data_IF_756731076564
#
_entry.id   IF_756731076564
#
_cell.length_a   1.000
_cell.length_b   1.000
_cell.length_c   1.000
_cell.angle_alpha   90.00
_cell.angle_beta   90.00
_cell.angle_gamma   90.00
#
_symmetry.space_group_name_H-M   'P 1'
#
loop_
_entity.id
_entity.type
_entity.pdbx_description
1 polymer ?
#
# COMPACT_ATOMS: atom_id res chain seq x y z
N UNK A 1 -6.14 12.89 -6.19
CA UNK A 1 -5.62 12.31 -4.66
C UNK A 1 -6.80 12.46 -3.78
N UNK A 2 -6.71 11.21 -2.81
CA UNK A 2 -7.93 11.23 -1.67
C UNK A 2 -6.73 10.92 -0.56
N UNK A 3 -7.38 11.37 0.51
CA UNK A 3 -6.56 11.35 2.03
C UNK A 3 -8.05 10.45 2.44
N UNK A 4 -7.37 9.66 3.54
CA UNK A 4 -8.20 8.38 4.40
C UNK A 4 -7.22 8.98 5.82
N UNK A 5 -8.49 9.20 6.71
CA UNK A 5 -7.89 8.66 8.38
C UNK A 5 -8.74 7.78 9.04
N UNK A 6 -8.05 7.10 9.47
CA UNK A 6 -8.55 6.50 10.90
C UNK A 6 -8.09 6.04 12.45
N UNK A 7 -8.89 5.92 13.09
CA UNK A 7 -8.34 5.88 14.36
C UNK A 7 -8.02 4.15 14.62
N UNK A 8 -8.74 3.93 13.95
CA UNK A 8 -8.42 2.31 13.86
C UNK A 8 -8.47 1.43 12.67
N UNK A 9 -6.69 0.98 12.46
CA UNK A 9 -7.35 0.48 10.83
C UNK A 9 -8.00 -1.01 10.96
N UNK A 10 -8.31 -1.93 11.91
CA UNK A 10 -8.90 -3.01 11.57
C UNK A 10 -10.15 -2.90 11.43
N UNK A 11 -10.89 -1.43 11.68
CA UNK A 11 -12.02 -1.18 10.58
C UNK A 11 -12.19 -0.91 9.42
N UNK A 12 -10.99 -1.26 8.81
CA UNK A 12 -10.96 -0.49 7.00
C UNK A 12 -12.02 -2.18 6.30
N UNK A 13 -12.73 -1.87 5.53
CA UNK A 13 -13.24 -3.06 4.56
C UNK A 13 -12.02 -4.25 4.00
N UNK A 14 -12.58 -4.89 4.25
CA UNK A 14 -12.07 -6.42 3.40
C UNK A 14 -12.63 -6.78 2.46
N UNK A 15 -11.43 -6.58 0.71
CA UNK A 15 -11.80 -6.62 -0.12
C UNK A 15 -11.58 -7.90 -0.83
N UNK A 16 -10.66 -8.58 -0.47
CA UNK A 16 -10.48 -10.19 -0.75
C UNK A 16 -11.41 -10.71 0.31
N UNK A 17 -12.18 -12.32 0.15
CA UNK A 17 -12.17 -13.23 0.96
C UNK A 17 -10.89 -13.72 0.97
N UNK A 18 -11.14 -14.97 2.09
CA UNK A 18 -9.93 -16.04 2.21
C UNK A 18 -8.36 -15.90 2.55
N UNK A 19 -8.49 -14.63 2.40
CA UNK A 19 -7.06 -14.07 3.12
C UNK A 19 -7.18 -13.22 4.34
N UNK A 20 -5.76 -13.59 4.76
CA UNK A 20 -5.45 -12.52 5.96
C UNK A 20 -4.76 -11.52 5.50
N UNK A 21 -4.96 -9.96 6.04
CA UNK A 21 -3.90 -9.24 5.81
C UNK A 21 -3.94 -8.39 6.90
N UNK A 22 -2.93 -7.50 7.15
CA UNK A 22 -2.71 -6.66 7.92
C UNK A 22 -3.62 -5.59 7.83
N UNK A 23 -4.36 -4.96 9.00
CA UNK A 23 -5.30 -3.66 8.98
C UNK A 23 -5.10 -2.74 8.22
N UNK A 24 -3.59 -2.36 8.12
CA UNK A 24 -2.90 -1.14 7.31
C UNK A 24 -2.87 -1.81 5.77
N UNK A 25 -3.32 -2.74 5.46
CA UNK A 25 -3.11 -3.06 4.33
C UNK A 25 -4.46 -2.74 3.53
N UNK A 26 -5.83 -2.97 4.57
CA UNK A 26 -7.12 -2.71 4.05
C UNK A 26 -6.91 -1.69 4.12
N UNK A 27 -6.56 -0.61 4.84
CA UNK A 27 -7.10 0.92 4.75
C UNK A 27 -6.12 1.52 3.81
N UNK A 28 -5.15 0.68 2.91
CA UNK A 28 -4.12 1.49 1.70
C UNK A 28 -5.67 1.03 0.87
N UNK A 29 -5.60 -0.45 0.83
CA UNK A 29 -6.73 -0.94 -0.39
C UNK A 29 -7.84 -0.30 -0.68
N UNK A 30 -8.42 0.65 0.56
CA UNK A 30 -9.19 1.45 0.47
C UNK A 30 -9.23 2.57 -0.20
N UNK A 31 -8.06 3.37 0.32
CA UNK A 31 -7.93 4.68 -0.16
C UNK A 31 -7.16 4.28 -1.79
N UNK A 32 -6.73 3.54 -2.19
CA UNK A 32 -6.54 3.06 -4.12
C UNK A 32 -7.89 3.16 -4.31
N UNK A 33 -8.71 2.43 -4.06
CA UNK A 33 -10.12 2.15 -4.39
C UNK A 33 -10.85 3.56 -4.46
N UNK A 34 -10.81 4.17 -3.37
CA UNK A 34 -10.83 5.76 -3.34
C UNK A 34 -10.61 6.58 -4.40
N UNK A 35 -9.33 6.73 -4.37
CA UNK A 35 -8.56 7.56 -6.13
C UNK A 35 -8.85 6.75 -7.22
N UNK A 36 -9.33 5.07 -7.69
CA UNK A 36 -9.20 4.82 -8.93
C UNK A 36 -10.93 5.00 -8.95
N UNK A 37 -11.70 5.16 -7.90
CA UNK A 37 -13.29 5.68 -8.50
C UNK A 37 -13.34 7.15 -9.59
N UNK A 38 -12.24 7.86 -9.12
CA UNK A 38 -12.31 9.38 -10.21
C UNK A 38 -11.62 9.22 -11.13
N UNK A 39 -11.20 8.18 -11.66
CA UNK A 39 -10.34 7.84 -12.94
C UNK A 39 -11.18 7.27 -14.01
N UNK A 40 -10.89 7.09 -15.29
CA UNK A 40 -10.84 6.08 -15.84
C UNK A 40 -10.35 4.70 -15.64
N UNK A 41 -10.88 3.70 -16.32
CA UNK A 41 -10.15 2.50 -16.05
C UNK A 41 -8.94 2.28 -16.61
N UNK A 42 -7.95 2.12 -15.98
CA UNK A 42 -6.73 1.51 -16.17
C UNK A 42 -6.39 0.18 -16.29
N UNK A 43 -5.46 -0.11 -17.46
CA UNK A 43 -4.67 -1.32 -17.92
C UNK A 43 -4.14 -1.36 -16.62
N UNK A 44 -4.44 -2.46 -15.93
CA UNK A 44 -4.07 -3.44 -14.86
C UNK A 44 -2.12 -3.52 -15.02
N UNK A 45 -2.39 -4.16 -15.95
CA UNK A 45 -0.78 -4.29 -16.44
C UNK A 45 0.42 -3.38 -17.04
N UNK A 46 -0.18 -2.05 -16.46
CA UNK A 46 0.19 -0.74 -16.90
C UNK A 46 1.02 -0.17 -15.59
N UNK A 47 0.27 -0.85 -14.63
CA UNK A 47 -0.08 0.07 -13.22
C UNK A 47 0.91 -0.36 -12.50
N UNK A 48 1.98 0.53 -12.36
CA UNK A 48 2.75 0.43 -10.82
C UNK A 48 2.53 1.06 -9.94
N UNK A 49 2.86 0.39 -8.54
CA UNK A 49 2.20 0.11 -7.02
C UNK A 49 3.74 0.72 -6.51
N UNK A 50 3.91 1.86 -5.49
CA UNK A 50 4.84 2.87 -4.72
C UNK A 50 3.74 3.15 -3.26
N UNK A 51 4.14 2.01 -1.84
CA UNK A 51 4.22 2.24 -1.18
C UNK A 51 4.89 2.70 0.01
N UNK A 52 4.54 4.04 0.79
CA UNK A 52 5.94 4.66 1.58
C UNK A 52 5.08 4.09 3.22
N UNK A 53 5.56 3.39 3.90
CA UNK A 53 5.28 3.43 5.45
C UNK A 53 6.32 2.91 6.25
N UNK A 54 6.72 4.12 7.48
CA UNK A 54 7.57 3.58 8.30
C UNK A 54 7.04 2.52 9.16
N UNK A 55 5.41 2.66 9.73
CA UNK A 55 5.04 1.27 10.41
C UNK A 55 4.39 -0.09 9.55
N UNK A 56 4.09 0.02 8.34
CA UNK A 56 4.07 -1.18 7.37
C UNK A 56 2.62 -2.13 8.37
N UNK A 57 3.29 -3.44 8.04
CA UNK A 57 2.65 -4.53 9.05
C UNK A 57 2.94 -4.35 10.90
N UNK A 58 3.06 -3.57 11.67
CA UNK A 58 3.41 -3.22 12.61
C UNK A 58 2.45 -4.40 13.34
N UNK A 59 1.24 -3.89 13.51
CA UNK A 59 -0.08 -4.88 13.54
C UNK A 59 0.27 -5.63 13.51
N UNK A 60 0.58 -6.50 13.03
CA UNK A 60 0.79 -8.12 12.74
C UNK A 60 1.38 -8.82 12.85
N UNK A 61 2.92 -7.97 12.90
CA UNK A 61 4.09 -8.43 13.81
C UNK A 61 4.12 -8.52 14.79
N UNK A 62 3.87 -7.83 16.16
CA UNK A 62 3.29 -7.56 16.94
C UNK A 62 2.19 -9.05 17.44
N UNK A 63 1.38 -9.25 16.96
CA UNK A 63 -0.10 -10.06 17.17
C UNK A 63 1.18 -11.33 16.79
N UNK A 64 1.71 -11.41 16.22
CA UNK A 64 2.92 -12.75 15.69
C UNK A 64 3.67 -13.00 16.49
N UNK A 65 4.46 -12.00 17.41
CA UNK A 65 5.62 -12.09 18.32
C UNK A 65 4.71 -12.18 19.99
N UNK A 66 3.74 -11.74 19.90
CA UNK A 66 3.06 -12.29 21.32
C UNK A 66 2.22 -13.70 21.05
N UNK A 67 2.40 -13.99 19.75
CA UNK A 67 2.24 -15.87 19.61
C UNK A 67 3.45 -16.37 20.04
N UNK A 68 4.26 -16.41 19.21
CA UNK A 68 5.68 -17.15 19.50
C UNK A 68 5.58 -17.44 21.59
N UNK A 69 5.43 -16.42 22.40
CA UNK A 69 4.90 -16.89 23.67
C UNK A 69 4.56 -17.76 23.99
N UNK A 70 3.54 -18.04 23.07
CA UNK A 70 2.28 -19.09 23.28
C UNK A 70 2.48 -20.60 22.75
N UNK A 71 3.50 -20.88 21.54
CA UNK A 71 4.34 -21.61 20.88
C UNK A 71 3.73 -22.04 19.80
N UNK A 72 2.51 -21.19 19.27
CA UNK A 72 1.59 -21.12 18.17
C UNK A 72 1.54 -20.07 17.33
N UNK A 73 1.99 -20.36 16.23
CA UNK A 73 2.06 -18.97 14.83
C UNK A 73 1.21 -19.37 14.31
N UNK A 74 -0.02 -18.62 13.60
CA UNK A 74 -0.92 -18.80 12.45
C UNK A 74 0.21 -18.44 11.17
N UNK A 75 0.65 -19.14 10.30
CA UNK A 75 1.63 -19.47 9.16
C UNK A 75 0.34 -18.16 7.99
N UNK A 76 -0.39 -17.97 7.94
CA UNK A 76 -1.25 -17.06 7.39
C UNK A 76 -0.64 -15.58 7.97
N UNK A 77 -0.58 -15.08 9.36
CA UNK A 77 0.03 -14.38 10.22
C UNK A 77 1.19 -13.99 9.58
N UNK A 78 1.81 -15.22 9.80
CA UNK A 78 3.03 -14.64 9.58
C UNK A 78 4.07 -14.52 8.50
N UNK A 79 2.76 -15.10 7.52
CA UNK A 79 3.37 -14.61 5.94
C UNK A 79 2.47 -13.00 5.51
N UNK A 80 1.70 -12.92 6.64
CA UNK A 80 1.51 -11.12 6.56
C UNK A 80 1.57 -10.32 7.04
N UNK A 81 2.78 -10.74 8.18
CA UNK A 81 3.70 -9.71 8.79
C UNK A 81 5.06 -9.03 7.99
N UNK A 82 5.05 -9.56 6.90
CA UNK A 82 5.99 -8.86 5.99
C UNK A 82 6.08 -7.87 5.11
N UNK A 83 6.34 -6.70 5.45
CA UNK A 83 6.28 -5.46 4.81
C UNK A 83 5.93 -5.46 3.83
N UNK A 84 6.43 -6.06 2.45
CA UNK A 84 5.77 -6.26 1.37
C UNK A 84 4.44 -6.87 1.12
N UNK A 85 3.90 -7.22 2.04
CA UNK A 85 2.37 -7.82 2.03
C UNK A 85 1.98 -6.57 1.82
N UNK A 86 1.82 -5.92 2.24
CA UNK A 86 1.13 -4.59 1.71
C UNK A 86 0.85 -4.46 0.72
N UNK A 87 1.65 -4.14 0.02
CA UNK A 87 1.62 -3.68 -1.65
C UNK A 87 1.42 -4.68 -2.36
N UNK A 88 1.27 -6.08 -1.68
CA UNK A 88 1.44 -7.27 -2.39
C UNK A 88 -0.59 -7.81 -2.35
N UNK A 89 -0.98 -7.06 -0.96
CA UNK A 89 -2.53 -7.04 -1.13
C UNK A 89 -3.66 -6.18 -2.30
N UNK A 90 -2.53 -4.86 -2.20
CA UNK A 90 -3.56 -3.84 -3.43
C UNK A 90 -3.24 -4.42 -4.76
N UNK A 91 -2.14 -4.79 -5.32
CA UNK A 91 -2.31 -5.81 -6.52
C UNK A 91 -2.86 -6.92 -6.58
N UNK A 92 -3.38 -8.00 -5.45
CA UNK A 92 -3.90 -8.79 -5.37
C UNK A 92 -5.77 -7.95 -5.43
N UNK A 93 -5.88 -7.25 -5.11
CA UNK A 93 -7.36 -6.50 -4.97
C UNK A 93 -7.81 -5.85 -6.57
N UNK A 94 -6.79 -5.42 -6.96
CA UNK A 94 -6.65 -4.67 -8.38
C UNK A 94 -6.59 -5.46 -9.48
N UNK A 95 -5.53 -6.22 -9.82
CA UNK A 95 -5.35 -7.07 -10.60
C UNK A 95 -3.77 -6.29 -11.11
N UNK A 96 -3.22 -5.54 -10.64
CA UNK A 96 -2.15 -4.68 -11.26
C UNK A 96 -0.91 -5.82 -11.21
N UNK A 97 0.00 -5.45 -12.09
CA UNK A 97 0.97 -6.23 -12.49
C UNK A 97 2.44 -5.61 -13.01
N UNK A 98 2.16 -4.17 -13.04
CA UNK A 98 3.56 -3.38 -12.98
C UNK A 98 4.46 -3.24 -11.90
N UNK A 99 5.54 -2.47 -11.96
CA UNK A 99 6.29 -2.43 -11.00
C UNK A 99 6.05 -2.25 -9.86
N UNK A 100 6.52 -2.85 -8.56
CA UNK A 100 6.11 -2.65 -7.42
C UNK A 100 6.96 -2.59 -6.07
N UNK A 101 6.70 -1.60 -5.04
CA UNK A 101 7.80 -1.39 -4.36
C UNK A 101 7.11 -1.02 -2.76
N UNK A 102 7.41 -1.73 -1.64
CA UNK A 102 7.33 -0.63 -0.18
C UNK A 102 8.47 -0.15 0.20
N UNK A 103 8.81 0.83 0.65
CA UNK A 103 9.74 2.11 1.25
C UNK A 103 9.27 1.98 2.73
N UNK A 104 9.60 0.94 3.86
CA UNK A 104 9.21 0.91 5.71
C UNK A 104 10.52 2.18 6.01
N UNK A 105 10.25 3.67 5.56
CA UNK A 105 10.73 4.51 6.01
C UNK A 105 9.63 5.70 6.04
N UNK A 106 10.01 6.48 6.79
CA UNK A 106 9.23 8.00 7.58
C UNK A 106 8.91 8.79 5.79
N UNK A 107 7.80 9.10 5.59
CA UNK A 107 7.32 9.76 4.40
C UNK A 107 8.40 10.72 3.96
N UNK A 108 8.51 11.66 4.75
CA UNK A 108 9.31 12.72 4.64
C UNK A 108 11.18 12.39 4.07
N UNK A 109 11.40 11.31 4.33
CA UNK A 109 12.80 10.61 4.14
C UNK A 109 12.49 10.12 2.68
N UNK A 110 11.21 9.05 2.51
CA UNK A 110 11.32 8.81 1.15
C UNK A 110 10.98 9.64 0.13
N UNK A 111 10.89 11.03 0.05
CA UNK A 111 10.91 11.79 -1.08
C UNK A 111 12.19 11.69 -2.01
N UNK A 112 12.92 11.56 -2.35
CA UNK A 112 14.45 11.62 -3.44
C UNK A 112 14.35 10.09 -3.76
N UNK A 113 13.36 9.44 -3.08
CA UNK A 113 13.88 7.73 -3.28
C UNK A 113 12.92 7.40 -4.51
N UNK A 114 11.28 8.01 -3.81
CA UNK A 114 9.79 8.21 -4.64
C UNK A 114 10.19 9.06 -6.21
N UNK A 115 10.79 10.04 -6.45
CA UNK A 115 10.66 11.16 -7.09
C UNK A 115 11.92 10.17 -7.97
N UNK A 116 12.86 9.68 -7.95
CA UNK A 116 13.41 9.16 -8.96
C UNK A 116 12.61 7.70 -9.48
N UNK A 117 12.08 6.80 -8.25
CA UNK A 117 11.60 5.78 -9.15
C UNK A 117 9.97 5.83 -9.69
N UNK A 118 9.94 7.10 -9.15
CA UNK A 118 8.73 7.95 -10.39
C UNK A 118 9.19 8.04 -11.88
N UNK A 119 10.28 8.52 -11.85
CA UNK A 119 10.79 9.27 -12.71
C UNK A 119 11.43 7.29 -14.10
N UNK A 120 11.88 7.13 -13.14
CA UNK A 120 11.92 5.64 -13.63
C UNK A 120 10.89 4.65 -14.41
N UNK A 121 9.83 4.76 -13.47
CA UNK A 121 8.94 3.66 -13.73
C UNK A 121 7.81 4.30 -14.66
N UNK A 122 8.04 5.66 -14.43
CA UNK A 122 6.88 6.58 -15.72
C UNK A 122 7.49 6.27 -17.14
N UNK A 123 9.09 6.49 -17.40
CA UNK A 123 9.54 6.03 -18.39
C UNK A 123 9.49 4.77 -18.85
N UNK A 124 9.90 3.79 -18.83
CA UNK A 124 9.75 2.53 -18.97
C UNK A 124 9.25 1.27 -18.71
N UNK A 125 8.32 1.31 -17.60
CA UNK A 125 7.80 0.39 -16.81
C UNK A 125 6.28 0.46 -16.17
N UNK A 126 5.89 1.55 -16.17
CA UNK A 126 4.42 2.03 -15.96
C UNK A 126 3.57 3.09 -16.63
N UNK A 127 2.78 3.03 -17.39
CA UNK A 127 1.84 4.05 -17.79
C UNK A 127 1.22 4.70 -16.14
N UNK A 128 1.13 4.47 -15.51
CA UNK A 128 0.22 4.70 -14.52
C UNK A 128 1.27 4.34 -13.11
N UNK A 129 1.23 5.07 -12.14
CA UNK A 129 1.86 4.70 -10.29
C UNK A 129 1.13 5.06 -9.72
N UNK A 130 0.44 4.03 -8.69
CA UNK A 130 -0.81 4.05 -7.54
C UNK A 130 0.46 4.51 -7.00
N UNK A 131 0.22 5.52 -6.02
CA UNK A 131 1.93 5.92 -5.09
C UNK A 131 0.54 6.15 -3.37
N UNK A 132 0.75 5.69 -2.68
CA UNK A 132 0.82 5.54 -1.52
C UNK A 132 1.26 5.89 -0.45
N UNK A 133 1.13 7.14 0.52
CA UNK A 133 2.45 7.43 1.74
C UNK A 133 1.45 7.24 3.02
N UNK A 134 1.51 6.04 4.12
CA UNK A 134 0.80 5.79 5.22
C UNK A 134 1.98 6.59 6.22
N UNK A 135 1.18 6.78 6.99
CA UNK A 135 2.15 7.53 8.67
C UNK A 135 1.18 7.45 9.49
N UNK A 136 1.61 7.88 10.39
CA UNK A 136 0.72 7.04 11.95
C UNK A 136 1.40 8.46 12.68
N UNK A 137 0.02 9.40 12.76
CA UNK A 137 0.31 10.40 14.11
C UNK A 137 0.68 10.10 15.36
N UNK A 138 1.17 11.03 16.31
CA UNK A 138 1.48 10.61 18.23
C UNK A 138 0.22 10.29 18.61
N UNK A 139 -0.52 10.55 18.35
CA UNK A 139 -1.99 10.36 18.83
C UNK A 139 -2.55 8.89 18.80
N UNK A 140 -1.80 8.18 17.56
CA UNK A 140 -1.86 6.63 17.34
C UNK A 140 -2.93 6.30 16.07
N UNK A 141 -3.31 7.46 15.05
CA UNK A 141 -4.10 8.36 14.51
C UNK A 141 -3.29 7.71 13.22
N UNK A 142 -4.08 6.91 12.15
CA UNK A 142 -3.83 6.17 10.76
C UNK A 142 -3.99 7.62 9.84
N UNK A 143 -2.88 7.87 8.71
CA UNK A 143 -3.05 8.48 7.86
C UNK A 143 -2.76 8.04 6.42
N UNK A 144 -3.91 7.68 5.41
CA UNK A 144 -3.19 7.26 4.00
C UNK A 144 -3.82 8.53 2.94
N UNK A 145 -2.44 8.87 2.29
CA UNK A 145 -2.91 9.54 1.08
C UNK A 145 -2.21 9.14 0.24
N UNK A 146 -3.49 8.81 -0.84
CA UNK A 146 -3.16 7.99 -1.91
C UNK A 146 -3.76 8.81 -3.62
N UNK A 147 -2.48 9.22 -4.66
CA UNK A 147 -2.78 9.88 -5.50
C UNK A 147 -2.32 8.72 -6.88
N UNK A 148 -2.60 9.15 -8.47
CA UNK A 148 -1.85 7.75 -9.29
C UNK A 148 -1.49 9.28 -10.12
N UNK A 149 0.00 8.89 -9.93
CA UNK A 149 0.84 9.20 -10.99
C UNK A 149 1.05 9.27 -12.50
N UNK A 150 0.85 9.81 -13.59
CA UNK A 150 0.92 9.77 -14.87
C UNK A 150 2.24 9.86 -15.30
N UNK A 151 2.39 8.75 -16.46
CA UNK A 151 3.25 9.04 -17.26
C UNK A 151 3.22 10.15 -17.73
N UNK A 152 3.92 11.40 -18.29
CA UNK A 152 3.79 13.10 -19.29
C UNK A 152 3.40 11.95 -20.38
N UNK A 153 2.12 12.21 -21.00
CA UNK A 153 1.49 11.95 -22.28
C UNK A 153 2.76 12.40 -23.61
N UNK A 154 2.48 11.67 -24.26
CA UNK A 154 2.65 11.83 -25.48
C UNK A 154 1.24 12.26 -26.05
N UNK A 155 0.48 13.72 -26.65
CA UNK A 155 -0.17 13.98 -27.43
C UNK A 155 -0.93 13.12 -28.86
N UNK A 156 -1.58 12.11 -28.69
CA UNK A 156 -2.22 11.61 -29.67
C UNK A 156 -3.57 12.70 -29.94
#
# INVERSE_FOLDING_TARGET
MIRIESADPTTAPRRISGIYADPVAWLITDAVAGVLNTRAVLDPTSVGVLVVSEHSTEHTQRSVAEAVARGRISPMRFAAAGPGSLVGVVCAAFGFQGPTLLLSVPVEQARPVVDALLADWLHDSAGHVVLVMHEVAEDGRHSVTCSVVDGRGEPG
#
